data_IF_168630426404
#
_entry.id   IF_168630426404
#
_cell.length_a   1.000
_cell.length_b   1.000
_cell.length_c   1.000
_cell.angle_alpha   90.00
_cell.angle_beta   90.00
_cell.angle_gamma   90.00
#
_symmetry.space_group_name_H-M   'P 1'
#
loop_
_entity.id
_entity.type
_entity.pdbx_description
1 polymer ?
#
# COMPACT_ATOMS: atom_id res chain seq x y z
N UNK A 1 6.58 27.31 17.92
CA UNK A 1 5.89 26.97 16.72
C UNK A 1 6.55 26.65 16.25
N UNK A 2 6.27 25.38 15.46
CA UNK A 2 6.91 24.77 14.13
C UNK A 2 6.86 25.26 13.08
N UNK A 3 7.90 25.39 11.95
CA UNK A 3 8.04 26.10 11.19
C UNK A 3 7.27 25.54 9.54
N UNK A 4 6.07 25.95 9.15
CA UNK A 4 5.42 24.75 8.04
C UNK A 4 6.90 25.07 7.01
N UNK A 5 6.68 23.57 6.88
CA UNK A 5 7.39 23.46 5.23
C UNK A 5 6.74 23.17 4.05
N UNK A 6 7.48 23.37 3.14
CA UNK A 6 6.36 22.75 1.77
C UNK A 6 7.47 22.08 0.97
N UNK A 7 6.91 20.88 0.60
CA UNK A 7 7.92 20.23 -0.66
C UNK A 7 6.94 19.86 -1.79
N UNK A 8 7.51 19.57 -3.21
CA UNK A 8 7.19 19.15 -4.24
C UNK A 8 6.39 17.87 -4.18
N UNK A 9 5.26 17.81 -4.78
CA UNK A 9 4.41 16.37 -4.97
C UNK A 9 5.38 15.76 -6.22
N UNK A 10 5.78 14.95 -6.31
CA UNK A 10 6.74 14.61 -7.41
C UNK A 10 6.07 13.85 -8.52
N UNK A 11 5.14 13.00 -8.16
CA UNK A 11 3.80 12.48 -9.18
C UNK A 11 3.00 13.82 -10.15
N UNK A 12 3.36 14.83 -9.62
CA UNK A 12 2.41 15.82 -10.56
C UNK A 12 3.63 16.92 -10.87
N UNK A 13 4.73 16.66 -11.25
CA UNK A 13 5.58 17.51 -11.93
C UNK A 13 5.86 18.73 -10.90
N UNK A 14 5.48 18.98 -9.65
CA UNK A 14 6.11 20.07 -8.94
C UNK A 14 4.73 20.90 -8.82
N UNK A 15 3.65 20.51 -9.55
CA UNK A 15 2.72 21.70 -10.03
C UNK A 15 1.83 21.68 -8.64
N UNK A 16 1.83 20.86 -7.37
CA UNK A 16 1.49 21.00 -6.32
C UNK A 16 2.01 20.26 -5.11
N UNK A 17 2.42 21.48 -3.81
CA UNK A 17 3.44 20.86 -3.22
C UNK A 17 2.31 20.59 -1.86
N UNK A 18 3.28 19.49 -0.90
CA UNK A 18 2.60 19.02 0.15
C UNK A 18 3.29 19.63 1.93
N UNK A 19 2.61 20.33 2.89
CA UNK A 19 3.01 20.99 3.88
C UNK A 19 3.52 19.36 4.63
N UNK A 20 4.69 20.16 5.93
CA UNK A 20 4.61 19.50 6.65
C UNK A 20 3.78 18.70 8.18
N UNK A 21 2.93 19.87 7.91
CA UNK A 21 1.21 20.17 8.72
C UNK A 21 0.01 19.52 7.99
N UNK A 22 0.12 18.70 6.80
CA UNK A 22 -0.75 18.38 6.32
C UNK A 22 -1.65 18.94 5.42
N UNK A 23 -1.28 20.15 4.99
CA UNK A 23 -1.55 20.95 3.84
C UNK A 23 -1.28 20.89 2.45
N UNK A 24 -2.18 20.95 1.68
CA UNK A 24 -1.65 20.86 0.20
C UNK A 24 -2.12 22.25 -0.67
N UNK A 25 -1.32 22.72 -1.52
CA UNK A 25 -1.02 23.92 -2.66
C UNK A 25 -1.08 23.50 -3.76
N UNK A 26 -1.81 23.90 -4.72
CA UNK A 26 -1.43 24.48 -6.31
C UNK A 26 -0.55 25.63 -6.41
N UNK A 27 0.65 24.73 -7.06
CA UNK A 27 1.88 26.36 -7.98
C UNK A 27 1.20 26.42 -9.42
N UNK A 28 0.25 26.28 -9.65
CA UNK A 28 -0.51 26.48 -10.94
C UNK A 28 -1.09 28.03 -10.42
N UNK A 29 -0.56 28.93 -11.56
CA UNK A 29 -1.33 30.45 -11.42
C UNK A 29 -2.50 29.99 -11.49
N UNK A 30 -3.40 30.54 -10.95
CA UNK A 30 -5.10 30.64 -11.35
C UNK A 30 -5.62 32.07 -10.93
N UNK A 31 -5.72 33.14 -12.10
CA UNK A 31 -5.98 34.73 -11.68
C UNK A 31 -5.08 35.40 -10.95
N UNK A 32 -3.72 34.80 -11.72
CA UNK A 32 -2.46 35.49 -11.29
C UNK A 32 -2.26 35.03 -9.86
N UNK A 33 -2.22 34.75 -8.75
CA UNK A 33 -2.17 33.73 -7.29
C UNK A 33 -1.81 32.69 -7.66
N UNK A 34 -0.80 32.54 -6.98
CA UNK A 34 0.43 31.02 -6.93
C UNK A 34 0.40 30.36 -5.89
N UNK A 35 0.02 29.62 -5.17
CA UNK A 35 0.32 28.77 -4.03
C UNK A 35 -1.03 28.57 -3.46
N UNK A 36 -2.07 28.73 -4.10
CA UNK A 36 -3.58 28.49 -3.29
C UNK A 36 -3.48 27.30 -2.67
N UNK A 37 -4.45 26.96 -0.99
CA UNK A 37 -4.58 25.83 -0.58
C UNK A 37 -5.69 25.10 -1.19
N UNK A 38 -5.75 24.01 -1.54
CA UNK A 38 -6.54 22.85 -2.14
C UNK A 38 -7.71 22.80 -0.96
N UNK A 39 -8.63 22.39 -1.38
CA UNK A 39 -9.55 21.90 -0.49
C UNK A 39 -9.34 20.34 -0.06
N UNK A 40 -9.53 19.64 1.21
CA UNK A 40 -9.48 18.55 1.32
C UNK A 40 -10.93 17.81 1.93
N UNK A 41 -11.27 17.10 1.39
CA UNK A 41 -12.28 16.06 1.33
C UNK A 41 -12.50 14.82 2.53
N UNK A 42 -12.72 14.72 3.59
CA UNK A 42 -13.32 13.46 3.87
C UNK A 42 -13.52 11.75 3.45
N UNK A 43 -13.32 11.06 3.18
CA UNK A 43 -13.48 10.13 2.17
C UNK A 43 -13.99 8.87 3.34
N UNK A 44 -15.21 8.26 3.39
CA UNK A 44 -15.92 7.03 3.67
C UNK A 44 -15.28 6.67 4.50
N UNK A 45 -13.83 6.31 4.37
CA UNK A 45 -12.61 5.16 5.23
C UNK A 45 -12.37 6.27 6.28
N UNK A 46 -12.58 7.32 6.27
CA UNK A 46 -12.74 8.95 7.30
C UNK A 46 -11.19 9.34 7.26
N UNK A 47 -10.45 9.48 5.93
CA UNK A 47 -9.02 10.24 6.04
C UNK A 47 -9.77 11.15 5.30
N UNK A 48 -8.67 12.55 5.35
CA UNK A 48 -8.60 13.54 3.61
C UNK A 48 -8.00 13.46 3.27
N UNK A 49 -8.71 13.69 1.88
CA UNK A 49 -8.20 13.44 0.30
C UNK A 49 -8.03 14.66 -0.33
N UNK A 50 -7.19 14.95 -1.61
CA UNK A 50 -6.90 16.05 -2.23
C UNK A 50 -7.13 15.39 -4.03
N UNK A 51 -8.58 16.11 -4.51
CA UNK A 51 -8.18 15.58 -5.67
C UNK A 51 -7.30 16.70 -6.62
N UNK A 52 -6.43 16.34 -7.49
CA UNK A 52 -5.53 17.46 -8.53
C UNK A 52 -5.87 17.15 -9.74
N UNK A 53 -5.82 17.82 -10.91
CA UNK A 53 -5.96 17.68 -12.39
C UNK A 53 -5.16 17.61 -13.05
N UNK A 54 -4.37 16.98 -13.68
CA UNK A 54 -3.14 16.41 -14.92
C UNK A 54 -3.55 15.63 -15.97
N UNK A 55 -3.41 17.02 -17.45
CA UNK A 55 -3.62 16.17 -18.50
C UNK A 55 -5.04 15.78 -18.69
N UNK A 56 -6.02 16.30 -18.38
CA UNK A 56 -7.65 16.41 -18.33
C UNK A 56 -8.10 15.62 -17.44
N UNK A 57 -6.97 14.83 -16.82
CA UNK A 57 -7.64 13.98 -15.35
C UNK A 57 -7.55 14.14 -14.25
N UNK A 58 -8.79 13.46 -13.41
CA UNK A 58 -8.77 13.79 -11.98
C UNK A 58 -7.88 12.45 -11.14
N UNK A 59 -6.87 12.99 -10.08
CA UNK A 59 -6.41 12.22 -9.74
C UNK A 59 -6.54 12.42 -8.03
N UNK A 60 -7.19 11.29 -6.94
CA UNK A 60 -7.57 11.69 -5.87
C UNK A 60 -6.18 10.81 -4.90
N UNK A 61 -5.75 11.49 -3.68
CA UNK A 61 -4.47 11.26 -3.40
C UNK A 61 -5.35 11.92 -1.48
N UNK A 62 -5.04 10.75 -0.82
CA UNK A 62 -4.52 10.65 0.51
C UNK A 62 -3.53 11.77 0.99
N UNK A 63 -4.27 12.82 1.70
CA UNK A 63 -3.08 13.60 2.23
C UNK A 63 -2.09 13.11 3.43
N UNK A 64 -1.92 12.25 3.87
CA UNK A 64 -1.36 11.27 5.16
C UNK A 64 -0.22 11.01 4.04
N UNK A 65 -0.81 10.32 2.64
CA UNK A 65 0.08 9.42 1.86
C UNK A 65 1.81 10.26 1.63
N UNK A 66 0.75 11.71 0.92
CA UNK A 66 1.28 13.07 0.19
C UNK A 66 2.28 13.89 1.37
N UNK A 67 2.64 13.22 2.46
CA UNK A 67 2.95 14.08 3.75
C UNK A 67 3.94 13.08 3.74
N UNK A 68 3.80 11.70 4.21
CA UNK A 68 5.08 10.88 4.60
C UNK A 68 5.97 10.31 3.08
N UNK A 69 5.25 10.24 2.26
CA UNK A 69 5.92 10.04 0.76
C UNK A 69 6.93 11.40 0.54
N UNK A 70 6.45 12.74 0.76
CA UNK A 70 7.29 13.68 0.70
C UNK A 70 8.79 14.40 1.67
N UNK A 71 8.23 14.12 3.50
CA UNK A 71 8.81 14.47 4.55
C UNK A 71 9.83 13.18 4.95
N UNK A 72 9.00 11.64 4.45
CA UNK A 72 9.63 10.79 5.17
C UNK A 72 10.17 9.39 4.18
N UNK A 73 11.43 9.37 4.06
CA UNK A 73 11.80 7.97 3.09
C UNK A 73 11.65 6.86 3.51
N UNK A 74 10.33 5.89 2.62
CA UNK A 74 10.52 4.59 3.09
C UNK A 74 11.29 3.74 2.32
N UNK A 75 12.23 3.84 3.38
CA UNK A 75 13.72 2.74 2.98
C UNK A 75 13.15 1.14 3.17
N UNK A 76 12.42 1.41 3.92
CA UNK A 76 12.24 -0.27 4.28
C UNK A 76 11.02 -1.25 3.25
N UNK A 77 10.79 -0.40 1.93
CA UNK A 77 9.15 -0.42 1.48
C UNK A 77 8.22 -1.31 2.11
N UNK A 78 7.59 -0.81 3.59
CA UNK A 78 7.08 -0.62 4.33
C UNK A 78 5.24 -0.13 3.68
N UNK A 79 4.85 -1.41 3.61
CA UNK A 79 2.98 -0.96 3.40
C UNK A 79 2.34 -0.41 3.80
N UNK A 80 2.23 0.21 4.89
CA UNK A 80 0.99 0.94 5.70
C UNK A 80 1.63 1.91 6.42
N UNK A 81 1.00 3.22 6.08
CA UNK A 81 0.79 4.34 7.42
C UNK A 81 0.24 4.08 8.38
N UNK A 82 0.98 4.37 9.67
CA UNK A 82 0.12 4.53 11.09
C UNK A 82 0.07 5.96 11.42
N UNK A 83 -1.50 6.00 11.71
CA UNK A 83 -1.56 7.78 12.88
C UNK A 83 -0.82 7.59 14.16
N UNK A 84 0.15 7.65 14.79
CA UNK A 84 0.28 7.12 15.90
C UNK A 84 -1.00 7.67 17.37
N UNK A 85 -1.01 8.69 16.87
CA UNK A 85 -2.09 9.34 17.91
C UNK A 85 -3.73 8.71 17.40
N UNK A 86 -3.70 7.46 16.41
CA UNK A 86 -5.02 7.18 16.13
C UNK A 86 -5.45 8.23 15.41
N UNK A 87 -6.19 9.16 15.33
CA UNK A 87 -6.45 9.78 14.66
C UNK A 87 -6.21 10.65 13.00
N UNK A 88 -7.14 10.13 12.11
CA UNK A 88 -6.59 9.62 10.49
C UNK A 88 -7.09 11.02 10.05
N UNK A 89 -6.98 12.15 10.92
CA UNK A 89 -7.33 13.70 10.00
C UNK A 89 -5.83 14.34 10.59
N UNK A 90 -5.50 13.89 11.49
CA UNK A 90 -3.95 14.69 12.02
C UNK A 90 -2.98 13.93 11.26
N UNK A 91 -2.96 14.59 10.27
CA UNK A 91 -2.01 14.66 8.98
C UNK A 91 -0.50 15.37 8.99
N UNK A 92 0.01 15.27 9.86
CA UNK A 92 1.29 16.19 10.61
C UNK A 92 2.12 15.06 10.70
N UNK A 93 3.13 15.52 9.75
CA UNK A 93 4.26 14.47 9.29
C UNK A 93 5.29 14.13 10.66
N UNK A 94 5.47 14.40 11.96
CA UNK A 94 5.75 13.63 13.71
C UNK A 94 4.73 12.47 13.87
N UNK A 95 3.33 12.94 13.31
CA UNK A 95 2.18 12.06 14.00
C UNK A 95 1.79 10.57 12.69
N UNK A 96 2.77 10.90 12.13
CA UNK A 96 2.65 9.53 10.77
C UNK A 96 4.42 8.79 10.70
N UNK A 97 3.71 7.55 10.64
CA UNK A 97 5.31 6.38 10.39
C UNK A 97 4.91 5.60 9.49
N UNK A 98 6.08 5.02 8.82
CA UNK A 98 6.16 3.65 8.29
C UNK A 98 5.94 2.37 8.91
N UNK A 99 4.82 1.68 8.36
CA UNK A 99 4.30 0.70 8.88
C UNK A 99 4.58 -1.04 8.25
N UNK A 100 4.21 -1.98 9.28
CA UNK A 100 3.82 -3.17 8.30
C UNK A 100 2.40 -3.40 9.20
N UNK A 101 1.57 -4.18 8.26
CA UNK A 101 0.16 -4.68 8.79
C UNK A 101 -0.09 -5.21 10.08
N UNK A 102 1.07 -6.36 10.44
CA UNK A 102 0.73 -6.10 11.45
C UNK A 102 0.71 -5.30 12.81
N UNK A 103 1.81 -4.54 12.51
CA UNK A 103 1.96 -3.44 13.74
C UNK A 103 0.61 -2.27 13.44
N UNK A 104 0.15 -1.87 12.46
CA UNK A 104 -0.66 -0.97 12.12
C UNK A 104 -1.81 -1.96 12.84
N UNK A 105 -2.06 -3.42 12.69
CA UNK A 105 -3.12 -3.74 13.62
C UNK A 105 -2.81 -3.79 14.73
N UNK A 106 -1.48 -3.78 15.53
CA UNK A 106 -1.33 -4.23 17.02
C UNK A 106 -1.77 -2.73 17.80
N UNK A 107 -1.10 -1.47 17.02
CA UNK A 107 -1.68 -0.49 17.73
C UNK A 107 -2.88 0.25 17.17
N UNK A 108 -3.66 -0.44 16.00
CA UNK A 108 -5.33 -0.20 16.49
C UNK A 108 -5.80 -0.59 17.49
N UNK A 109 -5.63 -2.03 17.71
CA UNK A 109 -6.38 -2.60 18.68
C UNK A 109 -5.34 -2.25 20.55
N UNK A 110 -4.47 -1.77 20.73
CA UNK A 110 -3.75 -1.82 21.83
C UNK A 110 -4.50 -0.09 22.26
N UNK A 111 -4.41 0.75 21.59
CA UNK A 111 -4.91 2.09 21.52
C UNK A 111 -6.27 1.80 21.55
N UNK A 112 -7.35 0.70 21.46
CA UNK A 112 -8.81 0.93 21.49
C UNK A 112 -9.96 0.98 20.17
N UNK A 113 -8.74 1.51 19.14
CA UNK A 113 -9.02 1.97 17.81
C UNK A 113 -10.53 0.82 17.04
N UNK A 114 -9.90 -0.32 17.19
CA UNK A 114 -10.25 -1.89 17.00
C UNK A 114 -10.67 -2.75 18.25
N UNK A 115 -11.59 -3.64 17.98
CA UNK A 115 -11.56 -4.52 19.41
C UNK A 115 -11.13 -5.52 18.15
N UNK A 116 -10.69 -6.78 18.54
CA UNK A 116 -10.88 -8.19 17.82
C UNK A 116 -12.07 -8.75 17.72
N UNK A 117 -13.06 -9.02 17.12
CA UNK A 117 -14.03 -9.56 17.32
C UNK A 117 -13.95 -10.99 17.35
N UNK A 118 -14.15 -11.54 18.67
CA UNK A 118 -14.32 -12.52 19.64
C UNK A 118 -15.31 -13.56 19.03
N UNK A 119 -15.17 -13.88 17.72
CA UNK A 119 -16.01 -15.16 17.22
C UNK A 119 -16.34 -16.43 18.60
N UNK A 120 -17.36 -16.65 18.66
CA UNK A 120 -17.67 -17.75 19.48
C UNK A 120 -17.23 -18.93 18.61
N UNK A 121 -17.18 -20.20 19.55
CA UNK A 121 -17.38 -21.36 18.88
C UNK A 121 -18.35 -21.81 17.52
N UNK A 122 -19.25 -21.37 17.80
CA UNK A 122 -20.83 -21.24 17.27
C UNK A 122 -21.17 -20.90 15.72
N UNK A 123 -20.31 -19.18 16.51
CA UNK A 123 -20.30 -18.04 14.74
C UNK A 123 -18.93 -18.97 13.85
N UNK A 124 -17.67 -19.32 14.37
CA UNK A 124 -17.47 -20.04 13.40
C UNK A 124 -17.50 -20.97 13.10
N UNK A 125 -18.10 -22.11 13.60
CA UNK A 125 -18.81 -23.44 12.87
C UNK A 125 -19.57 -22.62 11.86
N UNK A 126 -20.63 -21.65 12.21
CA UNK A 126 -21.75 -20.89 10.99
C UNK A 126 -21.10 -20.19 9.72
N UNK A 127 -20.25 -20.39 10.02
CA UNK A 127 -19.28 -19.06 9.28
C UNK A 127 -18.50 -20.19 8.24
N UNK A 128 -17.59 -21.16 9.04
CA UNK A 128 -17.02 -22.39 8.03
C UNK A 128 -18.19 -23.25 7.53
N UNK A 129 -19.19 -23.41 7.75
CA UNK A 129 -20.51 -24.11 6.85
C UNK A 129 -20.57 -23.30 5.99
N UNK A 130 -21.49 -22.03 6.02
CA UNK A 130 -21.50 -21.01 4.91
C UNK A 130 -20.77 -21.05 3.79
N UNK A 131 -19.34 -20.69 4.15
CA UNK A 131 -18.16 -20.47 3.42
C UNK A 131 -17.97 -21.99 2.61
N UNK A 132 -17.82 -22.97 3.22
CA UNK A 132 -18.16 -24.61 2.69
C UNK A 132 -19.41 -24.95 1.63
N UNK A 133 -20.27 -24.25 1.72
CA UNK A 133 -21.59 -24.42 0.97
C UNK A 133 -21.47 -23.10 -0.59
N UNK A 134 -21.02 -22.07 0.08
CA UNK A 134 -20.53 -21.26 -0.89
C UNK A 134 -19.63 -21.53 -2.11
N UNK A 135 -18.72 -22.24 -1.43
CA UNK A 135 -17.53 -23.06 -2.37
C UNK A 135 -18.00 -24.03 -3.11
N UNK A 136 -18.92 -24.83 -2.87
CA UNK A 136 -19.23 -25.98 -3.13
C UNK A 136 -20.31 -25.62 -4.56
N UNK A 137 -21.20 -24.31 -3.85
CA UNK A 137 -22.16 -23.90 -5.30
C UNK A 137 -21.57 -22.93 -6.42
N UNK A 138 -20.23 -22.79 -6.38
CA UNK A 138 -19.45 -21.92 -7.34
C UNK A 138 -18.74 -23.27 -7.51
N UNK A 139 -18.83 -24.40 -7.16
CA UNK A 139 -17.70 -25.12 -8.27
C UNK A 139 -16.56 -25.82 -7.93
N UNK A 140 -16.38 -25.03 -6.74
CA UNK A 140 -14.81 -25.44 -5.77
C UNK A 140 -14.83 -26.93 -5.49
N UNK A 141 -14.01 -27.31 -5.63
CA UNK A 141 -14.02 -29.03 -5.02
C UNK A 141 -12.26 -28.50 -4.02
N UNK A 142 -13.19 -28.54 -2.60
CA UNK A 142 -12.29 -28.67 -1.46
C UNK A 142 -10.74 -30.40 -1.98
N UNK A 143 -9.58 -29.35 -2.12
CA UNK A 143 -8.23 -30.03 -1.95
C UNK A 143 -8.30 -31.02 -0.84
N UNK A 144 -8.40 -32.39 -1.15
CA UNK A 144 -8.14 -33.51 0.48
C UNK A 144 -7.25 -32.78 1.07
N UNK A 145 -7.07 -32.91 2.35
CA UNK A 145 -6.28 -32.33 3.16
C UNK A 145 -5.18 -32.82 3.26
N UNK A 146 -3.86 -32.68 2.74
CA UNK A 146 -2.74 -33.61 2.27
C UNK A 146 -1.55 -33.14 3.83
N UNK A 147 -1.21 -34.22 4.26
CA UNK A 147 -0.60 -34.05 5.29
C UNK A 147 0.71 -33.46 4.87
N UNK A 148 1.40 -32.95 5.79
CA UNK A 148 2.87 -32.63 5.36
C UNK A 148 3.88 -32.72 4.96
N UNK A 149 4.03 -34.32 5.20
CA UNK A 149 4.82 -35.56 4.09
C UNK A 149 4.15 -35.48 2.64
N UNK A 150 3.24 -35.55 2.44
CA UNK A 150 2.55 -35.48 1.30
C UNK A 150 3.02 -34.30 0.36
N UNK A 151 2.90 -33.12 1.25
CA UNK A 151 3.54 -31.85 0.67
C UNK A 151 4.66 -31.79 0.15
N UNK A 152 5.37 -31.76 1.59
CA UNK A 152 6.93 -32.20 1.26
C UNK A 152 6.97 -32.87 -0.14
N UNK A 153 6.86 -34.01 -0.22
CA UNK A 153 7.30 -35.17 -1.23
C UNK A 153 6.63 -34.37 -2.35
N UNK A 154 5.30 -33.22 -2.97
CA UNK A 154 4.82 -33.13 -4.05
C UNK A 154 6.44 -31.66 -4.56
N UNK A 155 6.42 -30.88 -3.04
CA UNK A 155 7.38 -29.65 -3.55
C UNK A 155 8.72 -30.01 -3.99
N UNK A 156 9.22 -31.56 -3.18
CA UNK A 156 9.98 -32.17 -4.13
C UNK A 156 10.61 -32.37 -5.59
N UNK A 157 9.21 -32.80 -6.46
CA UNK A 157 8.90 -33.47 -7.34
C UNK A 157 8.81 -32.36 -8.40
N UNK A 158 7.41 -31.26 -8.11
CA UNK A 158 7.75 -29.72 -9.04
C UNK A 158 9.11 -29.25 -8.80
N UNK A 159 10.25 -29.50 -7.65
CA UNK A 159 11.54 -28.83 -8.01
C UNK A 159 12.01 -29.20 -8.70
N UNK A 160 12.00 -30.89 -8.87
CA UNK A 160 12.99 -31.86 -9.92
C UNK A 160 12.22 -31.13 -10.95
N UNK A 161 11.34 -31.42 -11.41
CA UNK A 161 10.41 -30.73 -12.61
C UNK A 161 10.91 -29.63 -13.21
N UNK A 162 11.26 -28.49 -12.67
CA UNK A 162 11.43 -27.19 -12.72
C UNK A 162 13.02 -27.28 -12.89
N UNK A 163 13.65 -28.12 -12.54
CA UNK A 163 14.93 -28.35 -12.22
C UNK A 163 15.47 -28.96 -14.40
N UNK A 164 14.46 -30.10 -14.70
CA UNK A 164 14.46 -30.83 -15.87
C UNK A 164 14.49 -29.89 -16.84
N UNK A 165 13.00 -28.93 -16.70
CA UNK A 165 12.78 -28.42 -17.49
C UNK A 165 13.70 -27.28 -17.79
N UNK A 166 14.08 -26.30 -17.01
CA UNK A 166 15.31 -25.13 -16.98
C UNK A 166 16.48 -26.10 -17.82
N UNK A 167 17.18 -27.07 -17.42
CA UNK A 167 18.07 -27.96 -17.81
C UNK A 167 17.67 -27.93 -19.66
N UNK A 168 16.58 -28.24 -20.12
CA UNK A 168 16.19 -28.19 -21.25
C UNK A 168 15.89 -27.20 -22.38
N UNK A 169 15.92 -25.82 -21.92
CA UNK A 169 15.85 -24.75 -22.39
C UNK A 169 17.27 -24.09 -22.66
N UNK A 170 17.23 -23.93 -24.29
CA UNK A 170 18.79 -23.60 -24.78
C UNK A 170 19.22 -22.13 -23.95
N UNK A 171 20.45 -22.63 -23.40
CA UNK A 171 21.16 -21.45 -22.46
C UNK A 171 21.03 -19.75 -23.54
N UNK A 172 20.66 -19.19 -23.01
CA UNK A 172 20.57 -17.66 -23.77
C UNK A 172 21.76 -17.24 -24.27
N UNK A 173 22.19 -17.21 -25.23
CA UNK A 173 23.49 -16.42 -25.65
C UNK A 173 23.93 -15.55 -25.09
N UNK A 174 25.13 -15.42 -24.71
CA UNK A 174 25.11 -14.06 -24.00
C UNK A 174 25.29 -12.85 -24.47
N UNK A 175 24.81 -11.63 -24.34
CA UNK A 175 24.29 -10.61 -25.15
C UNK A 175 25.57 -10.07 -25.16
N UNK A 176 25.25 -9.75 -26.68
CA UNK A 176 26.86 -8.60 -27.33
C UNK A 176 27.20 -7.32 -26.46
N UNK A 177 28.73 -7.50 -26.31
CA UNK A 177 28.92 -6.17 -25.26
C UNK A 177 28.53 -5.04 -25.78
N UNK A 178 27.96 -4.30 -24.56
CA UNK A 178 27.59 -2.87 -24.99
C UNK A 178 29.22 -2.31 -25.68
N UNK A 179 28.78 -1.91 -26.89
CA UNK A 179 30.31 -0.80 -27.34
C UNK A 179 30.29 0.69 -26.25
N UNK A 180 31.02 0.68 -25.81
CA UNK A 180 31.53 2.20 -25.02
C UNK A 180 31.65 3.39 -26.67
N UNK A 181 31.23 4.08 -26.46
CA UNK A 181 31.36 5.37 -27.07
C UNK A 181 32.79 5.68 -26.91
N UNK A 182 33.46 5.78 -28.12
CA UNK A 182 34.89 6.56 -27.81
C UNK A 182 34.87 7.81 -27.55
N UNK A 183 35.33 8.89 -27.07
CA UNK A 183 35.24 10.29 -26.91
C UNK A 183 35.78 10.72 -28.25
#
# INVERSE_FOLDING_TARGET
MEQEQWKPIQEFNGEYEVSNLGRVRSMKRYYGVVGRIMPQTIQRTGYYAVTFHMNNKAYCRKVHRLVIEAFSPNTDNLPCINHIDGNKLNNHVSNLEWCTYQANMQHAVSTGLTHPHQWTDEERKKISERNKQYAISHGYQPKPHRTMAEYQVERRVKAEERKRLKALQPKKKPGRPRKHPIE
#
